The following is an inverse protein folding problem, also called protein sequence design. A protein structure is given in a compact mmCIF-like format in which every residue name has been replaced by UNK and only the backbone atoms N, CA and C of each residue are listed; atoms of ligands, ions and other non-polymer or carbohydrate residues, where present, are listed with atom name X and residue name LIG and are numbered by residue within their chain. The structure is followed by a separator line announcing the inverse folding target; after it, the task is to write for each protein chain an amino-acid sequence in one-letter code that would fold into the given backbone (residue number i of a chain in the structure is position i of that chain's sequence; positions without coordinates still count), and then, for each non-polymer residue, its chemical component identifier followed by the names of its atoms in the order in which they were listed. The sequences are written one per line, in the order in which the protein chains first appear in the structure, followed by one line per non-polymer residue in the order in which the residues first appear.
data_IF_930861854781
#
_entry.id   IF_930861854781
#
_cell.length_a   1.000
_cell.length_b   1.000
_cell.length_c   1.000
_cell.angle_alpha   90.00
_cell.angle_beta   90.00
_cell.angle_gamma   90.00
#
_symmetry.space_group_name_H-M   'P 1'
#
loop_
_entity.id
_entity.type
_entity.pdbx_description
1 polymer ?
#
# COMPACT_ATOMS: atom_id res chain seq x y z
N UNK A 1 -3.91 -77.93 -13.51
CA UNK A 1 -2.73 -77.03 -14.51
C UNK A 1 -3.36 -76.80 -15.79
N UNK A 2 -4.53 -75.85 -15.84
CA UNK A 2 -5.04 -75.83 -17.70
C UNK A 2 -5.22 -74.06 -17.64
N UNK A 3 -4.01 -74.18 -18.68
CA UNK A 3 -4.48 -73.38 -19.18
C UNK A 3 -4.66 -72.57 -20.49
N UNK A 4 -5.78 -72.18 -19.87
CA UNK A 4 -6.54 -71.67 -20.90
C UNK A 4 -5.66 -70.49 -21.79
N UNK A 5 -5.12 -70.74 -23.06
CA UNK A 5 -5.23 -69.57 -24.02
C UNK A 5 -6.07 -68.48 -24.87
N UNK A 6 -6.28 -67.63 -24.13
CA UNK A 6 -7.27 -66.59 -24.62
C UNK A 6 -7.06 -66.38 -26.06
N UNK A 7 -7.78 -66.36 -27.00
CA UNK A 7 -7.85 -65.99 -28.40
C UNK A 7 -7.49 -64.96 -28.66
N UNK A 8 -7.22 -64.71 -30.20
CA UNK A 8 -6.22 -63.13 -30.50
C UNK A 8 -7.62 -62.22 -29.94
N UNK A 9 -8.59 -62.26 -30.56
CA UNK A 9 -9.88 -61.65 -30.65
C UNK A 9 -10.35 -61.09 -28.84
N UNK A 10 -10.26 -62.11 -28.25
CA UNK A 10 -9.97 -61.82 -26.73
C UNK A 10 -9.24 -60.52 -25.92
N UNK A 11 -7.37 -61.00 -26.66
CA UNK A 11 -6.85 -59.97 -26.24
C UNK A 11 -6.55 -58.95 -27.25
N UNK A 12 -7.05 -58.70 -28.21
CA UNK A 12 -7.30 -56.98 -28.89
C UNK A 12 -8.44 -56.50 -28.01
N UNK A 13 -9.66 -57.09 -27.74
CA UNK A 13 -10.72 -56.41 -26.92
C UNK A 13 -10.24 -55.93 -25.67
N UNK A 14 -9.54 -56.82 -24.81
CA UNK A 14 -8.53 -56.83 -23.21
C UNK A 14 -7.61 -55.17 -23.86
N UNK A 15 -6.57 -55.07 -24.95
CA UNK A 15 -5.93 -54.41 -25.15
C UNK A 15 -6.56 -52.85 -25.96
N UNK A 16 -7.54 -52.77 -26.27
CA UNK A 16 -8.40 -51.46 -26.94
C UNK A 16 -9.26 -51.38 -25.31
N UNK A 17 -9.74 -52.00 -24.46
CA UNK A 17 -10.18 -51.52 -23.35
C UNK A 17 -8.81 -51.18 -22.11
N UNK A 18 -8.14 -51.17 -22.47
CA UNK A 18 -7.20 -50.69 -21.28
C UNK A 18 -6.59 -49.20 -22.33
N UNK A 19 -6.65 -49.05 -23.60
CA UNK A 19 -5.94 -47.81 -23.77
C UNK A 19 -6.69 -46.92 -23.70
N UNK A 20 -8.32 -46.98 -23.94
CA UNK A 20 -9.56 -45.62 -23.36
C UNK A 20 -9.48 -45.21 -22.26
N UNK A 21 -9.04 -46.01 -20.98
CA UNK A 21 -8.71 -45.44 -19.70
C UNK A 21 -7.84 -45.05 -19.70
N UNK A 22 -6.81 -45.05 -20.07
CA UNK A 22 -5.36 -44.49 -20.47
C UNK A 22 -5.33 -42.97 -21.03
N UNK A 23 -6.18 -43.38 -22.18
CA UNK A 23 -6.56 -42.20 -23.25
C UNK A 23 -7.75 -40.90 -22.17
N UNK A 24 -8.29 -41.23 -21.59
CA UNK A 24 -8.98 -40.68 -20.71
C UNK A 24 -8.25 -40.18 -19.29
N UNK A 25 -7.38 -40.53 -18.76
CA UNK A 25 -6.68 -40.43 -17.40
C UNK A 25 -5.43 -39.51 -18.17
N UNK A 26 -4.96 -39.69 -19.45
CA UNK A 26 -4.34 -38.38 -19.98
C UNK A 26 -4.81 -37.32 -20.37
N UNK A 27 -6.21 -36.97 -20.71
CA UNK A 27 -6.98 -36.07 -21.33
C UNK A 27 -7.28 -35.22 -19.59
N UNK A 28 -7.86 -35.71 -19.02
CA UNK A 28 -7.93 -35.52 -17.50
C UNK A 28 -6.58 -35.06 -16.73
N UNK A 29 -5.60 -35.56 -16.61
CA UNK A 29 -4.47 -35.12 -16.51
C UNK A 29 -3.80 -33.97 -16.88
N UNK A 30 -3.91 -33.60 -18.22
CA UNK A 30 -3.64 -32.27 -18.89
C UNK A 30 -4.56 -31.25 -18.52
N UNK A 31 -5.88 -31.94 -18.68
CA UNK A 31 -6.84 -30.72 -18.46
C UNK A 31 -6.51 -29.91 -16.23
N UNK A 32 -6.32 -30.53 -15.42
CA UNK A 32 -6.11 -30.81 -13.95
C UNK A 32 -4.65 -29.82 -13.86
N UNK A 33 -3.60 -30.22 -15.23
CA UNK A 33 -2.47 -29.19 -15.64
C UNK A 33 -3.04 -27.90 -15.79
N UNK A 34 -3.92 -27.79 -16.84
CA UNK A 34 -4.56 -26.17 -17.43
C UNK A 34 -4.48 -24.98 -16.42
N UNK A 35 -4.29 -24.10 -16.78
CA UNK A 35 -4.18 -22.75 -15.95
C UNK A 35 -5.67 -22.41 -15.99
N UNK A 36 -7.07 -22.58 -16.55
CA UNK A 36 -8.37 -22.35 -16.47
C UNK A 36 -8.47 -23.30 -14.97
N UNK A 37 -8.24 -24.68 -15.00
CA UNK A 37 -8.43 -25.78 -13.69
C UNK A 37 -8.34 -25.54 -12.44
N UNK A 38 -6.70 -24.79 -12.92
CA UNK A 38 -5.77 -24.15 -11.41
C UNK A 38 -6.88 -23.10 -11.12
N UNK A 39 -7.34 -22.08 -12.30
CA UNK A 39 -8.03 -20.50 -11.50
C UNK A 39 -9.41 -21.59 -11.01
N UNK A 40 -9.87 -22.55 -11.77
CA UNK A 40 -11.55 -22.49 -11.34
C UNK A 40 -11.60 -23.12 -9.82
N UNK A 41 -10.21 -24.05 -9.23
CA UNK A 41 -9.73 -24.43 -7.79
C UNK A 41 -9.78 -23.43 -7.34
N UNK A 42 -8.47 -22.54 -7.48
CA UNK A 42 -8.14 -21.50 -6.19
C UNK A 42 -9.44 -20.96 -6.16
N UNK A 43 -10.65 -20.60 -7.34
CA UNK A 43 -11.95 -19.72 -7.07
C UNK A 43 -12.64 -20.70 -6.01
N UNK A 44 -12.28 -21.82 -6.27
CA UNK A 44 -13.61 -22.54 -5.13
C UNK A 44 -13.29 -22.86 -3.70
N UNK A 45 -12.03 -23.01 -3.71
CA UNK A 45 -11.57 -22.79 -2.14
C UNK A 45 -11.43 -21.54 -1.48
N UNK A 46 -11.29 -20.30 -2.46
CA UNK A 46 -11.34 -19.19 -1.49
C UNK A 46 -12.93 -19.27 -1.43
N UNK A 47 -13.77 -19.33 -1.83
CA UNK A 47 -15.79 -19.13 -1.88
C UNK A 47 -15.56 -20.28 -0.55
N UNK A 48 -15.16 -21.30 -0.63
CA UNK A 48 -15.31 -22.02 1.04
C UNK A 48 -15.03 -21.67 2.27
N UNK A 49 -13.83 -21.52 1.89
CA UNK A 49 -13.07 -20.76 3.14
C UNK A 49 -13.74 -20.02 3.60
N UNK A 50 -14.26 -18.70 2.70
CA UNK A 50 -14.86 -17.86 3.56
C UNK A 50 -16.45 -17.48 3.49
N UNK A 51 -17.14 -18.24 3.13
CA UNK A 51 -18.62 -18.41 3.17
C UNK A 51 -18.63 -19.67 3.89
N UNK A 52 -17.36 -20.63 4.47
CA UNK A 52 -18.09 -22.30 4.85
C UNK A 52 -18.59 -23.24 4.63
N UNK A 53 -19.05 -22.83 3.32
CA UNK A 53 -19.95 -23.59 2.20
C UNK A 53 -19.78 -24.76 1.66
N UNK A 54 -19.89 -25.60 0.74
CA UNK A 54 -19.28 -26.97 0.11
C UNK A 54 -18.55 -26.17 -1.01
N UNK A 55 -17.98 -26.77 -1.21
CA UNK A 55 -17.70 -26.57 -2.69
C UNK A 55 -18.28 -27.12 -4.16
N UNK A 56 -19.65 -27.76 -3.59
CA UNK A 56 -21.05 -27.74 -4.34
C UNK A 56 -21.25 -26.73 -4.61
N UNK A 57 -21.84 -26.07 -3.39
CA UNK A 57 -22.27 -24.89 -3.04
C UNK A 57 -21.77 -23.23 -3.64
N UNK A 58 -20.39 -23.32 -3.81
CA UNK A 58 -19.72 -22.55 -4.19
C UNK A 58 -19.51 -22.21 -6.11
N UNK A 59 -19.50 -23.48 -6.58
CA UNK A 59 -19.52 -23.78 -7.60
C UNK A 59 -21.12 -23.26 -8.61
N UNK A 60 -22.19 -23.46 -7.23
CA UNK A 60 -23.36 -23.12 -7.99
C UNK A 60 -23.68 -22.01 -8.10
N UNK A 61 -22.69 -21.06 -7.03
CA UNK A 61 -22.74 -19.59 -6.86
C UNK A 61 -21.76 -18.99 -8.07
N UNK A 62 -20.97 -19.47 -8.51
CA UNK A 62 -20.29 -19.23 -9.99
C UNK A 62 -20.40 -19.53 -11.13
N UNK A 63 -21.88 -20.58 -11.20
CA UNK A 63 -22.44 -20.62 -12.45
C UNK A 63 -23.95 -20.13 -12.22
N UNK A 64 -24.37 -19.78 -11.53
CA UNK A 64 -26.04 -19.11 -11.19
C UNK A 64 -25.86 -17.70 -11.29
N UNK A 65 -24.81 -17.42 -11.83
CA UNK A 65 -24.90 -15.70 -12.00
C UNK A 65 -25.06 -14.90 -10.71
N UNK A 66 -24.76 -15.67 -9.37
CA UNK A 66 -24.55 -14.75 -8.09
C UNK A 66 -23.23 -14.95 -7.93
N UNK A 67 -22.28 -14.56 -9.09
CA UNK A 67 -21.41 -14.18 -8.71
C UNK A 67 -20.69 -12.86 -7.46
N UNK A 68 -19.97 -12.82 -7.09
CA UNK A 68 -20.10 -11.87 -5.72
C UNK A 68 -19.48 -10.71 -6.68
N UNK A 69 -20.27 -9.46 -6.61
CA UNK A 69 -20.21 -8.30 -7.63
C UNK A 69 -18.56 -7.80 -7.13
N UNK A 70 -18.40 -6.95 -8.20
CA UNK A 70 -17.15 -6.67 -8.09
C UNK A 70 -16.78 -5.88 -6.66
N UNK A 71 -17.87 -4.44 -6.09
CA UNK A 71 -17.82 -4.04 -4.68
C UNK A 71 -17.56 -5.40 -3.62
N UNK A 72 -18.02 -6.35 -3.86
CA UNK A 72 -18.18 -7.39 -2.80
C UNK A 72 -17.48 -7.86 -2.61
N UNK A 73 -16.14 -8.21 -3.64
CA UNK A 73 -15.01 -8.42 -3.54
C UNK A 73 -13.58 -7.33 -3.23
N UNK A 74 -14.13 -6.18 -3.68
CA UNK A 74 -13.29 -4.90 -3.58
C UNK A 74 -13.62 -4.68 -1.65
N UNK A 75 -14.95 -5.15 -1.01
CA UNK A 75 -15.51 -4.36 0.35
C UNK A 75 -14.55 -5.78 1.67
N UNK A 76 -14.42 -6.92 1.01
CA UNK A 76 -14.31 -7.76 2.32
C UNK A 76 -12.29 -7.50 1.66
N UNK A 77 -12.24 -7.29 0.32
CA UNK A 77 -10.43 -6.59 0.75
C UNK A 77 -10.06 -6.38 0.96
N UNK A 78 -10.67 -4.86 1.17
CA UNK A 78 -10.58 -3.65 2.35
C UNK A 78 -10.56 -4.25 3.70
N UNK A 79 -11.54 -4.90 3.88
CA UNK A 79 -11.91 -5.28 5.71
C UNK A 79 -11.12 -6.38 5.71
N UNK A 80 -10.82 -7.23 4.85
CA UNK A 80 -9.09 -8.23 5.08
C UNK A 80 -8.08 -7.40 5.46
N UNK A 81 -7.89 -6.54 4.86
CA UNK A 81 -6.91 -5.90 4.95
C UNK A 81 -6.95 -5.19 5.93
N UNK A 82 -7.57 -4.20 6.67
CA UNK A 82 -8.06 -3.76 7.76
C UNK A 82 -8.36 -4.34 9.05
N UNK A 83 -8.55 -5.48 8.95
CA UNK A 83 -8.06 -6.53 10.26
C UNK A 83 -6.87 -7.10 10.26
N UNK A 84 -6.01 -7.03 9.42
CA UNK A 84 -4.77 -7.58 9.09
C UNK A 84 -3.79 -6.48 10.06
N UNK A 85 -3.97 -5.39 9.47
CA UNK A 85 -3.68 -3.90 9.97
C UNK A 85 -3.64 -3.41 11.53
N UNK A 86 -4.89 -3.90 11.48
CA UNK A 86 -5.14 -3.88 13.22
C UNK A 86 -4.26 -5.04 14.26
N UNK A 87 -4.68 -6.33 13.56
CA UNK A 87 -3.76 -7.82 14.62
C UNK A 87 -2.56 -7.14 13.99
N UNK A 88 -1.73 -6.90 13.28
CA UNK A 88 -0.10 -6.22 13.63
C UNK A 88 0.29 -4.97 13.94
N UNK A 89 -1.13 -3.87 14.66
CA UNK A 89 -0.35 -3.09 15.66
C UNK A 89 -0.46 -2.22 14.51
N UNK A 90 -0.47 -1.71 13.08
CA UNK A 90 -0.41 -0.89 12.40
C UNK A 90 -1.20 0.65 12.13
N UNK A 91 -2.61 0.02 12.50
CA UNK A 91 -3.64 1.44 12.85
C UNK A 91 -3.46 1.99 14.28
N UNK A 92 -3.63 3.56 13.94
CA UNK A 92 -3.38 3.96 15.30
C UNK A 92 -5.09 4.31 16.18
N UNK A 93 -6.25 3.47 15.70
CA UNK A 93 -7.29 3.25 16.30
C UNK A 93 -7.54 2.09 16.09
N UNK A 94 -9.00 1.36 16.31
CA UNK A 94 -9.62 0.41 15.59
C UNK A 94 -10.15 0.35 14.63
N UNK A 95 -9.79 -0.43 13.56
CA UNK A 95 -10.36 -0.66 12.27
C UNK A 95 -12.25 0.24 12.20
N UNK A 96 -13.08 0.09 13.51
CA UNK A 96 -14.51 0.25 13.24
C UNK A 96 -14.26 1.73 13.46
N UNK A 97 -13.46 2.55 14.05
CA UNK A 97 -13.44 3.88 14.41
C UNK A 97 -13.28 4.72 13.19
N UNK A 98 -12.07 3.97 12.25
CA UNK A 98 -11.80 4.90 10.71
C UNK A 98 -13.50 4.28 10.15
N UNK A 99 -13.82 3.13 10.27
CA UNK A 99 -15.19 3.21 8.89
C UNK A 99 -16.49 4.10 9.81
N UNK A 100 -16.78 4.35 10.63
CA UNK A 100 -17.49 5.12 11.45
C UNK A 100 -17.54 6.40 10.48
N UNK A 101 -16.32 6.87 9.87
CA UNK A 101 -15.99 8.34 9.20
C UNK A 101 -16.59 8.03 8.14
N UNK A 102 -17.34 9.27 7.66
CA UNK A 102 -17.71 9.07 6.40
C UNK A 102 -16.77 9.78 5.43
N UNK A 103 -15.50 10.71 5.41
CA UNK A 103 -14.51 10.29 5.09
C UNK A 103 -13.64 9.76 4.63
N UNK A 104 -13.13 8.45 5.49
CA UNK A 104 -12.67 7.47 5.22
C UNK A 104 -13.49 6.62 4.62
N UNK A 105 -14.62 6.25 4.78
CA UNK A 105 -15.54 5.67 3.52
C UNK A 105 -15.03 6.10 2.48
N UNK A 106 -15.31 7.39 1.76
CA UNK A 106 -15.20 7.90 0.26
C UNK A 106 -13.39 7.31 -0.12
N UNK A 107 -12.63 7.70 0.70
CA UNK A 107 -11.05 7.12 0.77
C UNK A 107 -11.32 5.83 -0.01
N UNK A 108 -11.98 4.93 0.70
CA UNK A 108 -11.88 3.68 0.64
C UNK A 108 -12.56 2.88 -0.97
N UNK A 109 -13.10 3.80 -1.49
CA UNK A 109 -13.80 3.75 -2.76
C UNK A 109 -12.72 4.44 -3.94
N UNK A 110 -11.91 5.01 -3.54
CA UNK A 110 -10.77 5.61 -4.19
C UNK A 110 -9.70 4.63 -4.32
N UNK A 111 -9.11 4.82 -3.04
CA UNK A 111 -7.68 4.07 -2.84
C UNK A 111 -7.78 2.73 -1.98
N UNK A 112 -6.55 1.77 -2.48
CA UNK A 112 -6.72 0.65 -1.62
C UNK A 112 -6.65 0.68 0.02
N UNK A 113 -6.99 0.03 0.83
CA UNK A 113 -7.57 0.23 2.25
C UNK A 113 -5.83 0.74 2.86
N UNK A 114 -4.35 0.64 2.69
CA UNK A 114 -3.46 0.52 3.63
C UNK A 114 -3.31 1.69 3.34
N UNK A 115 -3.87 2.51 1.50
CA UNK A 115 -3.42 3.73 1.17
C UNK A 115 -4.07 4.68 2.02
N UNK A 116 -5.68 4.48 2.05
CA UNK A 116 -6.57 4.99 2.39
C UNK A 116 -6.70 5.71 4.07
N UNK A 117 -6.06 4.53 5.27
CA UNK A 117 -5.59 4.59 6.47
C UNK A 117 -4.31 5.70 6.16
N UNK A 118 -3.38 5.61 5.49
CA UNK A 118 -2.20 6.72 5.45
C UNK A 118 -2.55 8.15 5.31
N UNK A 119 -3.64 8.02 4.11
CA UNK A 119 -4.05 9.48 3.64
C UNK A 119 -4.85 10.21 4.81
N UNK A 120 -5.57 9.26 5.45
CA UNK A 120 -6.64 9.68 6.46
C UNK A 120 -6.01 10.26 7.88
N UNK A 121 -4.93 9.26 8.01
CA UNK A 121 -4.00 9.70 9.59
C UNK A 121 -3.28 11.25 9.43
N UNK A 122 -3.06 11.42 7.59
CA UNK A 122 -1.82 12.57 7.17
C UNK A 122 -3.01 13.94 7.21
N UNK A 123 -4.61 13.97 6.91
CA UNK A 123 -5.38 14.45 7.05
C UNK A 123 -6.23 14.92 8.43
N UNK A 124 -6.33 14.31 9.74
CA UNK A 124 -6.34 14.72 10.62
C UNK A 124 -4.96 14.92 11.89
N UNK A 125 -4.04 14.36 10.93
CA UNK A 125 -2.70 15.26 11.77
C UNK A 125 -2.44 16.86 11.33
N UNK A 126 -2.77 17.27 10.29
CA UNK A 126 -2.48 18.51 9.66
C UNK A 126 -4.34 19.22 10.09
N UNK A 127 -5.13 18.62 10.22
CA UNK A 127 -5.79 19.23 10.90
C UNK A 127 -5.50 19.89 12.43
N UNK A 128 -5.21 19.15 13.18
CA UNK A 128 -4.81 18.96 14.42
C UNK A 128 -3.10 20.08 14.63
N UNK A 129 -3.06 20.00 13.79
CA UNK A 129 -1.48 21.17 13.35
C UNK A 129 -1.71 22.05 12.71
N UNK A 130 -3.08 22.58 12.35
CA UNK A 130 -3.49 23.78 11.89
C UNK A 130 -2.90 24.89 12.87
N UNK A 131 -1.91 25.42 12.28
CA UNK A 131 -1.36 26.97 13.71
C UNK A 131 -2.46 27.90 14.16
N UNK A 132 -2.27 27.02 15.87
CA UNK A 132 -3.24 27.18 16.66
C UNK A 132 -3.21 29.31 16.25
N UNK A 133 -4.24 30.19 16.53
CA UNK A 133 -4.30 31.48 16.72
C UNK A 133 -3.01 32.26 17.05
N UNK A 134 -1.90 31.31 17.92
CA UNK A 134 -1.05 32.14 18.33
C UNK A 134 0.19 31.74 17.79
N UNK A 135 0.36 31.60 16.48
CA UNK A 135 1.20 31.49 15.54
C UNK A 135 1.32 32.75 14.70
N UNK A 136 -0.42 33.19 14.12
CA UNK A 136 -0.50 34.33 13.75
C UNK A 136 -0.58 35.75 14.91
N UNK A 137 -0.67 35.27 15.87
CA UNK A 137 -0.90 36.22 16.94
C UNK A 137 0.84 36.30 17.47
N UNK A 138 2.06 35.61 17.28
CA UNK A 138 3.29 35.72 17.34
C UNK A 138 3.67 36.61 15.75
N UNK A 139 3.39 36.01 14.49
CA UNK A 139 3.59 36.74 13.61
C UNK A 139 3.22 38.50 14.08
N UNK A 140 1.72 38.47 14.09
CA UNK A 140 1.76 40.48 14.49
C UNK A 140 2.49 40.75 15.99
N UNK A 141 2.86 39.90 16.75
CA UNK A 141 3.50 40.62 17.48
C UNK A 141 4.93 40.76 17.16
N UNK A 142 5.09 40.28 16.04
CA UNK A 142 6.70 40.57 15.55
C UNK A 142 6.77 42.01 14.55
N UNK A 143 5.33 41.85 14.17
CA UNK A 143 4.88 43.09 12.97
C UNK A 143 4.43 44.18 13.94
N UNK A 144 4.24 44.17 15.02
CA UNK A 144 4.07 45.19 16.34
C UNK A 144 5.66 45.77 16.44
N UNK A 145 6.26 44.73 17.23
CA UNK A 145 7.71 44.96 17.56
C UNK A 145 8.63 45.54 16.42
N UNK A 146 8.21 44.90 15.66
CA UNK A 146 9.13 45.66 14.03
C UNK A 146 8.84 47.28 13.85
N UNK A 147 7.51 47.69 13.79
CA UNK A 147 7.17 48.79 13.83
C UNK A 147 6.93 49.93 15.05
N UNK A 148 7.44 49.61 16.13
CA UNK A 148 7.97 50.18 17.39
C UNK A 148 9.42 50.60 17.08
N UNK A 149 10.11 49.35 16.49
CA UNK A 149 11.77 50.11 16.58
C UNK A 149 11.70 51.72 15.70
N UNK A 150 12.11 52.56 16.55
CA UNK A 150 12.77 53.88 15.61
C UNK A 150 13.18 53.21 14.27
N UNK A 151 13.04 54.11 13.34
CA UNK A 151 12.93 53.63 11.99
C UNK A 151 14.70 54.65 11.59
N UNK A 152 15.18 53.56 10.90
CA UNK A 152 16.50 54.20 11.11
C UNK A 152 16.68 55.16 10.28
N UNK A 153 16.88 56.39 10.85
CA UNK A 153 17.98 57.20 10.51
C UNK A 153 18.75 57.44 9.93
N UNK A 154 19.40 56.91 8.75
CA UNK A 154 20.69 56.99 7.83
C UNK A 154 20.06 56.30 6.59
N UNK A 155 21.06 57.14 5.56
CA UNK A 155 21.08 56.34 4.06
C UNK A 155 21.18 55.26 3.46
N UNK A 156 20.82 55.15 2.53
CA UNK A 156 20.69 54.32 1.42
C UNK A 156 22.49 53.59 1.15
N UNK A 157 23.31 53.99 1.64
CA UNK A 157 24.60 53.27 1.34
C UNK A 157 25.10 52.22 2.02
N UNK A 158 24.99 51.11 1.60
CA UNK A 158 26.13 50.01 1.94
C UNK A 158 27.21 50.73 3.28
N UNK A 159 26.92 50.79 4.22
CA UNK A 159 28.73 49.77 4.99
C UNK A 159 29.52 49.22 4.62
N UNK A 160 30.28 49.59 4.26
CA UNK A 160 31.61 49.05 3.33
C UNK A 160 31.79 47.81 4.80
N UNK A 161 31.73 47.05 4.77
CA UNK A 161 32.45 45.99 5.97
C UNK A 161 33.72 46.40 5.69
N UNK A 162 34.06 47.36 6.70
CA UNK A 162 35.65 47.50 7.40
C UNK A 162 36.06 46.53 8.03
N UNK A 163 37.36 45.87 7.29
CA UNK A 163 37.99 44.54 8.17
C UNK A 163 38.26 44.54 9.47
N UNK A 164 37.18 43.83 10.39
CA UNK A 164 37.79 44.45 11.86
C UNK A 164 39.24 43.65 12.20
N UNK A 165 40.15 44.49 12.17
CA UNK A 165 41.29 44.34 12.51
C UNK A 165 41.40 44.13 14.23
N UNK A 166 40.55 43.87 15.16
CA UNK A 166 40.64 44.27 16.33
C UNK A 166 40.11 42.98 16.75
N UNK A 167 39.46 42.24 16.23
CA UNK A 167 38.53 40.79 16.73
C UNK A 167 40.02 39.30 15.96
N UNK A 168 40.51 40.21 15.40
CA UNK A 168 41.37 39.01 14.11
C UNK A 168 42.45 38.69 15.04
N UNK A 169 42.73 36.97 14.69
CA UNK A 169 43.96 36.31 15.30
C UNK A 169 44.90 37.19 14.90
N UNK A 170 46.16 36.99 15.49
CA UNK A 170 47.34 37.16 15.07
C UNK A 170 47.88 36.26 13.64
N UNK A 171 47.53 35.31 13.81
CA UNK A 171 48.31 34.06 12.61
C UNK A 171 47.24 34.59 11.51
N UNK A 172 45.67 34.97 11.46
CA UNK A 172 45.06 35.57 10.52
C UNK A 172 45.50 37.02 9.95
N UNK A 173 45.99 37.70 11.04
CA UNK A 173 46.74 39.03 10.97
C UNK A 173 48.13 39.33 9.75
N UNK A 174 48.80 38.12 10.38
CA UNK A 174 49.98 37.46 9.41
C UNK A 174 49.65 37.20 7.75
N UNK A 175 48.64 36.43 7.94
CA UNK A 175 48.18 36.33 6.56
C UNK A 175 48.20 37.54 6.05
N UNK A 176 47.20 38.48 6.04
CA UNK A 176 46.76 39.44 5.53
C UNK A 176 47.89 40.04 5.41
N UNK A 177 48.70 40.62 6.04
CA UNK A 177 49.64 41.31 5.78
C UNK A 177 50.60 41.07 4.63
N UNK A 178 50.63 39.41 4.65
CA UNK A 178 51.37 38.98 3.55
C UNK A 178 51.00 38.37 2.63
N UNK A 179 49.46 38.74 2.38
CA UNK A 179 48.82 38.63 1.13
C UNK A 179 48.41 39.91 0.53
N UNK A 180 48.65 40.68 1.26
CA UNK A 180 48.67 42.55 0.32
C UNK A 180 49.77 43.34 0.69
N UNK A 181 50.70 43.07 1.29
CA UNK A 181 52.05 43.70 1.65
C UNK A 181 53.23 42.84 1.02
N UNK A 182 53.44 41.82 0.78
CA UNK A 182 54.20 41.25 0.09
C UNK A 182 54.31 41.35 -1.25
N UNK A 183 54.75 42.33 -1.78
CA UNK A 183 55.55 42.83 -3.30
C UNK A 183 56.90 43.81 -2.60
#
# INVERSE_FOLDING_TARGET
MNGGKQGPIARAAAGQRMREPDAAARVRAEYEESPEYRLGCELLDGLTQEFGISAEQAAELLTDGARPESMDVLSRRAAATLSRLERAGQLRRPAEEYLREHAFQQLLRELPATAAVRVFEAENMRAAEEPGAGAEEAVLEKMRARRALPTPLRSAAPVSAKEDFANMSSEEFERFKQRYFSR
#
